data_IF_184692735457
#
_entry.id   IF_184692735457
#
_cell.length_a   1.000
_cell.length_b   1.000
_cell.length_c   1.000
_cell.angle_alpha   90.00
_cell.angle_beta   90.00
_cell.angle_gamma   90.00
#
_symmetry.space_group_name_H-M   'P 1'
#
loop_
_entity.id
_entity.type
_entity.pdbx_description
1 polymer ?
#
# COMPACT_ATOMS: atom_id res chain seq x y z
N UNK A 1 -6.00 -34.66 17.41
CA UNK A 1 -5.57 -33.94 16.87
C UNK A 1 -6.72 -33.14 15.97
N UNK A 2 -6.79 -32.10 16.57
CA UNK A 2 -7.96 -31.30 15.43
C UNK A 2 -7.10 -30.79 14.10
N UNK A 3 -7.72 -30.39 13.39
CA UNK A 3 -6.99 -29.30 12.25
C UNK A 3 -6.56 -28.20 12.46
N UNK A 4 -7.14 -27.45 13.20
CA UNK A 4 -6.90 -26.33 13.65
C UNK A 4 -5.32 -26.41 14.66
N UNK A 5 -4.97 -27.63 15.31
CA UNK A 5 -3.50 -27.37 16.12
C UNK A 5 -2.64 -28.19 15.36
N UNK A 6 -2.88 -29.02 13.80
CA UNK A 6 -2.03 -28.82 13.07
C UNK A 6 -1.66 -27.86 12.39
N UNK A 7 -2.91 -26.80 11.62
CA UNK A 7 -2.82 -25.46 11.24
C UNK A 7 -1.96 -24.80 11.69
N UNK A 8 -2.16 -24.79 12.80
CA UNK A 8 -1.46 -23.38 14.37
C UNK A 8 0.06 -23.66 13.67
N UNK A 9 0.14 -25.31 14.31
CA UNK A 9 1.82 -26.09 14.04
C UNK A 9 2.59 -25.50 12.94
N UNK A 10 1.94 -26.02 11.31
CA UNK A 10 2.51 -25.28 10.15
C UNK A 10 2.76 -23.74 10.15
N UNK A 11 1.49 -23.06 10.51
CA UNK A 11 1.99 -21.66 10.61
C UNK A 11 3.01 -21.06 11.37
N UNK A 12 3.11 -22.17 12.53
CA UNK A 12 4.26 -21.38 13.69
C UNK A 12 5.45 -21.49 13.53
N UNK A 13 5.83 -22.67 11.85
CA UNK A 13 6.74 -22.98 11.67
C UNK A 13 7.61 -21.88 10.46
N UNK A 14 6.35 -21.98 9.68
CA UNK A 14 6.98 -21.21 8.81
C UNK A 14 6.45 -19.65 9.37
N UNK A 15 6.15 -18.98 10.03
CA UNK A 15 6.61 -17.97 11.06
C UNK A 15 8.06 -17.85 11.89
N UNK A 16 8.28 -18.72 11.92
CA UNK A 16 9.65 -19.29 12.64
C UNK A 16 10.77 -19.02 11.67
N UNK A 17 10.07 -19.99 10.41
CA UNK A 17 11.18 -19.90 9.25
C UNK A 17 11.58 -18.22 8.78
N UNK A 18 10.35 -17.71 8.70
CA UNK A 18 10.58 -16.11 8.19
C UNK A 18 11.60 -15.42 8.89
N UNK A 19 11.48 -15.89 10.25
CA UNK A 19 12.23 -15.30 12.08
C UNK A 19 13.44 -15.49 11.29
N UNK A 20 14.20 -16.98 10.49
CA UNK A 20 15.77 -17.39 10.65
C UNK A 20 16.04 -15.88 9.42
N UNK A 21 15.53 -15.45 9.21
CA UNK A 21 15.74 -13.91 7.94
C UNK A 21 16.71 -13.19 9.32
N UNK A 22 16.60 -12.86 10.38
CA UNK A 22 16.75 -11.89 10.98
C UNK A 22 18.26 -12.21 11.59
N UNK A 23 18.40 -13.49 11.76
CA UNK A 23 19.89 -14.02 11.63
C UNK A 23 20.67 -14.04 10.80
N UNK A 24 20.40 -14.58 9.83
CA UNK A 24 20.91 -14.60 8.37
C UNK A 24 20.29 -15.46 7.45
N UNK A 25 20.56 -15.45 5.74
CA UNK A 25 19.42 -15.86 5.02
C UNK A 25 20.12 -17.43 4.89
N UNK A 26 19.13 -18.17 5.55
CA UNK A 26 18.98 -19.33 5.42
C UNK A 26 18.24 -20.44 4.86
N UNK A 27 18.58 -21.55 4.21
CA UNK A 27 17.72 -22.55 3.02
C UNK A 27 16.36 -22.78 3.68
N UNK A 28 16.07 -22.49 4.91
CA UNK A 28 14.97 -22.78 5.52
C UNK A 28 13.99 -21.67 5.25
N UNK A 29 14.76 -20.25 5.16
CA UNK A 29 14.17 -19.19 4.68
C UNK A 29 13.43 -18.94 3.35
N UNK A 30 14.47 -18.95 2.62
CA UNK A 30 14.62 -18.83 1.15
C UNK A 30 13.09 -20.17 0.80
N UNK A 31 13.32 -21.34 0.69
CA UNK A 31 12.70 -22.49 0.99
C UNK A 31 10.65 -21.85 1.52
N UNK A 32 10.93 -21.42 2.55
CA UNK A 32 9.49 -20.15 3.10
C UNK A 32 8.80 -19.24 2.03
N UNK A 33 10.14 -18.61 1.61
CA UNK A 33 9.96 -17.67 0.76
C UNK A 33 9.22 -17.75 -0.47
N UNK A 34 9.84 -18.95 -1.17
CA UNK A 34 9.75 -19.41 -2.68
C UNK A 34 7.94 -20.54 -2.81
N UNK A 35 8.20 -21.17 -1.39
CA UNK A 35 6.76 -21.23 -1.02
C UNK A 35 5.48 -20.24 -0.78
N UNK A 36 5.64 -19.50 -0.58
CA UNK A 36 4.56 -18.23 -0.14
C UNK A 36 4.49 -17.60 -1.29
N UNK A 37 6.00 -17.02 -1.92
CA UNK A 37 5.32 -16.89 -3.72
C UNK A 37 4.67 -17.74 -4.14
N UNK A 38 4.83 -19.04 -4.25
CA UNK A 38 4.03 -20.07 -5.31
C UNK A 38 2.47 -20.31 -4.64
N UNK A 39 2.25 -20.39 -3.64
CA UNK A 39 1.05 -20.45 -2.79
C UNK A 39 0.05 -19.03 -3.32
N UNK A 40 0.68 -17.78 -2.92
CA UNK A 40 -0.39 -16.46 -3.83
C UNK A 40 -0.46 -16.59 -5.41
N UNK A 41 0.49 -17.35 -5.67
CA UNK A 41 0.38 -17.07 -7.22
C UNK A 41 -0.72 -17.95 -7.84
N UNK A 42 -0.47 -19.33 -7.00
CA UNK A 42 -1.47 -20.56 -7.25
C UNK A 42 -2.89 -20.01 -6.42
N UNK A 43 -3.30 -19.22 -5.02
CA UNK A 43 -4.33 -18.40 -5.24
C UNK A 43 -5.26 -17.68 -6.03
N UNK A 44 -4.26 -16.38 -6.39
CA UNK A 44 -4.52 -15.56 -7.35
C UNK A 44 -4.83 -15.81 -8.43
N UNK A 45 -4.29 -17.23 -9.56
CA UNK A 45 -4.89 -17.54 -10.62
C UNK A 45 -6.26 -17.80 -11.14
N UNK A 46 -7.02 -18.68 -9.90
CA UNK A 46 -8.33 -18.95 -9.93
C UNK A 46 -9.13 -17.97 -9.34
N UNK A 47 -8.56 -16.95 -8.57
CA UNK A 47 -9.04 -15.53 -8.32
C UNK A 47 -9.48 -14.86 -9.13
N UNK A 48 -8.35 -14.49 -10.33
CA UNK A 48 -8.57 -13.92 -11.63
C UNK A 48 -9.22 -14.37 -12.26
N UNK A 49 -9.24 -15.17 -12.37
CA UNK A 49 -9.62 -16.35 -13.51
C UNK A 49 -11.79 -16.01 -12.83
N UNK A 50 -11.91 -15.99 -11.92
CA UNK A 50 -13.55 -15.97 -11.74
C UNK A 50 -13.77 -14.47 -11.46
N UNK A 51 -13.15 -13.69 -10.73
CA UNK A 51 -13.52 -12.76 -10.51
C UNK A 51 -12.89 -11.01 -11.64
N UNK A 52 -11.98 -11.74 -12.31
CA UNK A 52 -11.89 -11.07 -13.47
C UNK A 52 -12.64 -11.25 -14.78
N UNK A 53 -11.92 -12.99 -15.51
CA UNK A 53 -11.55 -13.61 -16.74
C UNK A 53 -13.38 -13.71 -16.92
N UNK A 54 -13.96 -14.38 -15.93
CA UNK A 54 -15.81 -14.26 -16.32
C UNK A 54 -16.22 -13.34 -16.57
N UNK A 55 -15.78 -12.20 -15.59
CA UNK A 55 -17.32 -10.76 -15.59
C UNK A 55 -16.19 -9.92 -16.65
N UNK A 56 -15.24 -9.84 -16.90
CA UNK A 56 -15.02 -9.10 -17.94
C UNK A 56 -14.67 -9.62 -19.08
N UNK A 57 -14.55 -10.70 -19.47
CA UNK A 57 -14.68 -11.38 -20.93
C UNK A 57 -15.75 -12.29 -21.08
N UNK A 58 -15.51 -13.22 -19.95
CA UNK A 58 -16.55 -14.53 -20.59
C UNK A 58 -18.14 -14.15 -20.93
N UNK A 59 -18.84 -13.24 -20.10
CA UNK A 59 -19.92 -13.13 -19.66
C UNK A 59 -20.41 -11.69 -21.05
N UNK A 60 -19.96 -10.89 -20.48
CA UNK A 60 -19.77 -9.25 -21.55
C UNK A 60 -19.95 -10.24 -23.39
N UNK A 61 -18.95 -11.07 -23.72
CA UNK A 61 -18.31 -11.37 -24.92
C UNK A 61 -19.57 -12.34 -25.48
N UNK A 62 -19.73 -13.27 -24.64
CA UNK A 62 -20.78 -14.64 -25.36
C UNK A 62 -21.93 -14.02 -24.68
N UNK A 63 -22.87 -13.31 -23.73
CA UNK A 63 -23.62 -13.33 -23.19
C UNK A 63 -24.88 -11.83 -23.45
N UNK A 64 -24.14 -10.89 -23.75
CA UNK A 64 -24.28 -9.67 -23.61
C UNK A 64 -24.19 -9.05 -25.02
N UNK A 65 -23.61 -9.85 -25.79
CA UNK A 65 -23.09 -9.30 -27.03
C UNK A 65 -23.09 -7.92 -26.90
N UNK A 66 -21.83 -7.30 -26.32
CA UNK A 66 -21.26 -6.54 -26.49
C UNK A 66 -20.05 -5.99 -27.13
N UNK A 67 -19.69 -6.35 -28.39
CA UNK A 67 -18.40 -6.66 -28.75
C UNK A 67 -17.80 -5.42 -29.07
N UNK A 68 -17.85 -3.86 -28.29
CA UNK A 68 -17.23 -3.21 -27.67
C UNK A 68 -15.80 -3.89 -27.19
N UNK A 69 -16.23 -4.64 -25.57
CA UNK A 69 -15.29 -5.31 -24.91
C UNK A 69 -14.27 -5.86 -25.36
N UNK A 70 -14.52 -6.41 -26.85
CA UNK A 70 -13.26 -7.64 -27.95
C UNK A 70 -12.11 -6.84 -27.64
N UNK A 71 -12.18 -5.40 -27.92
CA UNK A 71 -10.74 -4.36 -27.34
C UNK A 71 -9.75 -4.57 -26.41
N UNK A 72 -10.86 -4.63 -25.11
CA UNK A 72 -9.51 -5.02 -23.66
C UNK A 72 -9.37 -6.13 -24.17
N UNK A 73 -10.20 -7.36 -24.12
CA UNK A 73 -10.37 -8.70 -24.36
C UNK A 73 -8.72 -9.23 -25.22
N UNK A 74 -8.90 -8.42 -26.48
CA UNK A 74 -7.57 -8.67 -26.82
C UNK A 74 -6.36 -7.91 -26.82
N UNK A 75 -5.93 -6.68 -25.65
CA UNK A 75 -5.26 -6.35 -25.39
C UNK A 75 -4.76 -6.94 -24.34
N UNK A 76 -5.71 -8.11 -23.44
CA UNK A 76 -5.08 -8.82 -22.47
C UNK A 76 -4.26 -10.11 -23.21
N UNK A 77 -5.12 -10.65 -23.94
CA UNK A 77 -4.23 -11.99 -25.08
C UNK A 77 -3.01 -11.10 -25.10
N UNK A 78 -2.75 -10.01 -26.04
CA UNK A 78 -1.41 -9.20 -26.56
C UNK A 78 -0.56 -9.63 -24.66
N UNK A 79 -1.34 -9.38 -23.79
CA UNK A 79 -0.19 -9.61 -22.29
C UNK A 79 0.57 -11.11 -22.67
N UNK A 80 -0.46 -11.89 -22.64
CA UNK A 80 0.47 -13.59 -22.99
C UNK A 80 2.01 -13.34 -23.43
N UNK A 81 1.96 -12.59 -25.18
CA UNK A 81 3.14 -12.54 -25.87
C UNK A 81 4.60 -12.27 -25.41
N UNK A 82 4.32 -11.68 -23.79
CA UNK A 82 5.56 -10.77 -22.74
C UNK A 82 6.54 -12.32 -22.37
N UNK A 83 5.54 -13.65 -22.15
CA UNK A 83 6.67 -15.10 -22.27
C UNK A 83 7.66 -15.44 -23.85
N UNK A 84 7.42 -14.82 -24.74
CA UNK A 84 7.87 -14.87 -26.16
C UNK A 84 8.50 -13.91 -26.12
N UNK A 85 10.10 -14.55 -26.73
CA UNK A 85 11.41 -13.49 -26.60
C UNK A 85 10.89 -12.60 -28.05
N UNK A 86 10.17 -13.07 -29.26
CA UNK A 86 9.83 -12.30 -30.46
C UNK A 86 8.73 -11.60 -30.21
N UNK A 87 7.61 -11.68 -29.43
CA UNK A 87 7.06 -11.24 -30.01
C UNK A 87 6.62 -10.41 -28.65
N UNK A 88 7.31 -9.81 -27.72
CA UNK A 88 7.42 -9.33 -26.50
C UNK A 88 7.01 -7.77 -26.85
N UNK A 89 7.47 -7.37 -28.06
CA UNK A 89 7.01 -5.81 -28.45
C UNK A 89 5.41 -5.97 -28.05
N UNK A 90 4.47 -6.82 -28.54
CA UNK A 90 3.47 -6.93 -28.82
C UNK A 90 2.91 -6.46 -27.47
N UNK A 91 3.01 -6.84 -26.52
CA UNK A 91 2.97 -6.73 -24.56
C UNK A 91 3.10 -5.10 -24.74
N UNK A 92 3.56 -4.25 -25.76
CA UNK A 92 3.90 -2.83 -25.33
C UNK A 92 2.66 -2.23 -24.72
N UNK A 93 1.94 -2.36 -25.78
CA UNK A 93 0.40 -1.87 -26.51
C UNK A 93 -0.72 -2.05 -25.36
N UNK A 94 -0.87 -2.76 -24.47
CA UNK A 94 -1.61 -2.94 -22.87
C UNK A 94 -0.88 -2.31 -21.78
N UNK A 95 0.38 -2.32 -22.02
CA UNK A 95 1.25 -1.57 -20.64
C UNK A 95 0.97 -0.22 -21.06
N UNK A 96 1.05 0.26 -22.62
CA UNK A 96 1.54 2.08 -22.30
C UNK A 96 -0.72 2.08 -22.06
N UNK A 97 -1.14 1.56 -22.30
CA UNK A 97 -2.65 1.59 -22.19
C UNK A 97 -3.09 1.26 -20.23
N UNK A 98 -2.48 0.44 -19.74
CA UNK A 98 -2.48 0.28 -17.96
C UNK A 98 -1.62 1.64 -17.41
N UNK A 99 -0.55 2.24 -18.13
CA UNK A 99 0.61 3.16 -17.87
C UNK A 99 -0.85 4.86 -17.92
N UNK A 100 -1.53 4.54 -19.10
CA UNK A 100 -2.67 5.58 -18.86
C UNK A 100 -3.27 5.63 -17.80
N UNK A 101 -4.20 4.59 -16.95
CA UNK A 101 -4.48 4.29 -16.22
C UNK A 101 -4.05 4.75 -14.85
N UNK A 102 -2.85 4.72 -14.86
CA UNK A 102 -1.96 5.32 -13.76
C UNK A 102 -1.57 6.44 -13.85
N UNK A 103 -1.30 6.84 -15.00
CA UNK A 103 -1.21 8.66 -15.23
C UNK A 103 -2.87 9.50 -14.74
N UNK A 104 -3.76 8.88 -14.68
CA UNK A 104 -5.07 9.22 -14.63
C UNK A 104 -4.84 9.70 -12.82
N UNK A 105 -4.64 8.33 -12.32
CA UNK A 105 -4.24 8.69 -10.74
C UNK A 105 -3.17 9.15 -10.37
N UNK A 106 -2.25 10.08 -11.38
CA UNK A 106 -1.53 11.47 -10.72
C UNK A 106 -2.67 12.39 -10.83
N UNK A 107 -3.02 13.09 -11.29
CA UNK A 107 -4.04 14.36 -11.23
C UNK A 107 -4.75 14.09 -10.42
N UNK A 108 -5.66 12.73 -10.08
CA UNK A 108 -6.31 12.60 -9.07
C UNK A 108 -5.82 12.65 -7.24
N UNK A 109 -4.98 12.13 -7.60
CA UNK A 109 -4.20 12.09 -6.16
C UNK A 109 -3.73 13.53 -6.19
N UNK A 110 -3.41 14.53 -6.97
CA UNK A 110 -3.10 15.89 -6.70
C UNK A 110 -4.13 16.77 -6.49
N UNK A 111 -5.66 16.49 -6.77
CA UNK A 111 -6.68 17.02 -6.61
C UNK A 111 -7.29 16.46 -4.79
N UNK A 112 -7.12 15.38 -4.84
CA UNK A 112 -7.41 14.71 -3.08
C UNK A 112 -6.07 14.76 -2.06
N UNK A 113 -5.33 15.10 -2.57
CA UNK A 113 -4.26 15.45 -1.74
C UNK A 113 -4.12 17.21 -1.51
N UNK A 114 -4.07 18.03 -2.31
CA UNK A 114 -4.03 19.48 -2.58
C UNK A 114 -5.76 20.15 -2.22
N UNK A 115 -6.70 20.03 -2.84
CA UNK A 115 -7.80 20.59 -2.86
C UNK A 115 -8.44 20.32 -1.85
N UNK A 116 -8.47 18.94 -1.45
CA UNK A 116 -9.21 18.78 -0.26
C UNK A 116 -8.66 19.30 1.17
N UNK A 117 -7.57 18.89 1.20
CA UNK A 117 -6.58 19.80 2.02
C UNK A 117 -6.28 21.20 2.22
N UNK A 118 -6.68 21.92 0.88
CA UNK A 118 -7.29 23.27 1.31
C UNK A 118 -8.26 23.45 1.48
N UNK A 119 -9.45 23.08 1.32
CA UNK A 119 -10.94 22.57 1.35
C UNK A 119 -11.23 22.88 3.43
N UNK A 120 -10.32 21.51 3.78
CA UNK A 120 -10.12 20.84 5.19
C UNK A 120 -9.90 22.26 6.06
N UNK A 121 -8.47 23.05 5.13
CA UNK A 121 -8.07 24.50 6.08
C UNK A 121 -9.03 25.51 5.91
N UNK A 122 -10.38 25.55 5.29
CA UNK A 122 -11.50 26.60 5.34
C UNK A 122 -12.30 26.22 5.81
N UNK A 123 -12.18 25.31 6.99
CA UNK A 123 -13.39 25.04 7.68
C UNK A 123 -13.30 25.64 8.41
N UNK A 124 -14.65 26.15 8.97
CA UNK A 124 -14.93 27.17 10.10
C UNK A 124 -14.72 26.36 11.47
N UNK A 125 -13.86 27.39 12.44
CA UNK A 125 -12.62 26.88 13.66
C UNK A 125 -13.51 27.04 14.67
N UNK A 126 -14.56 25.96 14.75
CA UNK A 126 -15.30 25.92 16.04
C UNK A 126 -14.84 24.93 16.99
N UNK A 127 -13.31 24.35 16.79
CA UNK A 127 -12.81 23.70 18.16
C UNK A 127 -11.54 24.39 18.54
N UNK A 128 -10.91 24.10 19.26
CA UNK A 128 -9.98 23.96 19.98
C UNK A 128 -8.60 23.77 18.84
N UNK A 129 -8.96 22.22 18.18
CA UNK A 129 -7.75 21.75 17.46
C UNK A 129 -8.14 21.95 16.02
N UNK A 130 -9.05 22.77 15.65
CA UNK A 130 -9.68 23.97 14.33
C UNK A 130 -8.11 25.05 14.71
N UNK A 131 -8.50 25.22 15.59
CA UNK A 131 -7.14 26.63 16.41
C UNK A 131 -6.18 26.38 15.80
N UNK A 132 -5.14 25.10 16.69
CA UNK A 132 -4.06 24.32 16.67
C UNK A 132 -4.12 24.36 15.25
N UNK A 133 -4.52 23.59 13.95
CA UNK A 133 -4.26 23.32 12.99
C UNK A 133 -4.40 25.15 11.94
N UNK A 134 -4.92 25.18 12.05
CA UNK A 134 -4.80 26.73 11.45
C UNK A 134 -3.40 27.33 11.40
N UNK A 135 -3.40 27.78 12.85
CA UNK A 135 -2.00 28.18 13.20
C UNK A 135 -0.46 27.55 13.30
N UNK A 136 -0.96 26.58 12.90
CA UNK A 136 -0.17 25.57 12.30
C UNK A 136 0.74 25.22 10.68
N UNK A 137 -0.74 25.40 10.57
CA UNK A 137 -0.82 25.83 8.80
C UNK A 137 -0.11 26.99 8.33
N UNK A 138 -0.21 27.77 8.56
CA UNK A 138 -0.17 29.24 8.40
C UNK A 138 1.23 29.85 8.64
N UNK A 139 1.57 28.87 9.65
CA UNK A 139 3.24 28.99 10.57
C UNK A 139 4.38 28.21 9.89
N UNK A 140 3.70 26.94 8.78
CA UNK A 140 4.36 25.91 8.54
C UNK A 140 4.66 26.71 7.08
N UNK A 141 3.81 27.24 6.30
CA UNK A 141 3.74 27.88 5.37
C UNK A 141 4.58 29.20 5.00
N UNK A 142 4.35 29.55 6.48
CA UNK A 142 5.42 30.68 6.96
C UNK A 142 7.11 30.52 6.87
N UNK A 143 7.38 29.25 7.39
CA UNK A 143 8.55 28.18 7.41
C UNK A 143 8.99 28.11 5.59
N UNK A 144 8.42 27.58 4.97
CA UNK A 144 8.37 27.38 3.87
C UNK A 144 8.95 28.53 2.77
N UNK A 145 8.29 29.56 3.19
CA UNK A 145 8.40 30.64 2.33
C UNK A 145 9.55 31.50 2.16
N UNK A 146 10.16 30.70 1.02
CA UNK A 146 12.04 30.89 1.10
C UNK A 146 12.26 32.97 0.50
N UNK A 147 11.23 33.11 0.21
CA UNK A 147 11.60 35.04 -0.22
C UNK A 147 11.66 35.76 0.39
N UNK A 148 11.60 35.57 1.83
CA UNK A 148 11.71 36.56 3.37
C UNK A 148 13.12 35.58 3.75
N UNK A 149 14.06 36.82 4.29
CA UNK A 149 14.68 35.95 5.35
C UNK A 149 14.45 36.09 6.76
N UNK A 150 14.78 34.94 7.20
CA UNK A 150 14.46 34.32 8.91
C UNK A 150 15.00 35.24 9.60
N UNK A 151 14.85 36.68 9.64
CA UNK A 151 15.41 37.91 10.44
C UNK A 151 14.14 38.28 11.37
N UNK A 152 14.46 38.44 12.65
CA UNK A 152 13.77 39.29 13.82
C UNK A 152 12.33 38.37 14.11
N UNK A 153 11.16 39.37 14.03
CA UNK A 153 10.02 38.52 14.44
C UNK A 153 9.85 37.56 13.50
N UNK A 154 9.81 37.45 12.64
CA UNK A 154 9.75 36.29 10.91
C UNK A 154 10.34 35.56 11.91
N UNK A 155 11.49 35.47 11.61
CA UNK A 155 12.58 34.09 12.33
C UNK A 155 11.23 33.54 14.14
N UNK A 156 11.11 34.30 14.85
CA UNK A 156 10.19 34.12 16.19
C UNK A 156 9.01 33.08 15.52
N UNK A 157 8.50 33.15 14.64
CA UNK A 157 7.06 32.97 13.52
C UNK A 157 7.48 31.60 13.55
N UNK A 158 8.02 31.59 12.54
CA UNK A 158 8.64 30.81 11.88
C UNK A 158 9.31 29.65 12.74
N UNK A 159 9.99 29.69 13.59
CA UNK A 159 11.01 28.63 14.63
C UNK A 159 9.27 27.73 15.22
N UNK A 160 8.20 28.38 15.71
CA UNK A 160 7.21 27.79 15.58
C UNK A 160 6.55 26.63 14.84
N UNK A 161 6.40 27.11 13.36
CA UNK A 161 6.80 26.50 12.38
C UNK A 161 7.49 25.18 12.49
N UNK A 162 8.99 25.13 12.80
CA UNK A 162 9.78 24.03 13.00
C UNK A 162 9.33 23.19 13.68
N UNK A 163 8.94 23.63 14.92
CA UNK A 163 8.12 22.42 16.00
C UNK A 163 7.00 21.99 15.75
N UNK A 164 6.17 22.47 14.60
CA UNK A 164 4.61 22.03 14.02
C UNK A 164 5.57 21.35 13.37
N UNK A 165 6.43 20.90 12.30
CA UNK A 165 7.06 20.19 11.31
C UNK A 165 7.62 18.60 11.97
N UNK A 166 7.99 18.99 13.40
CA UNK A 166 9.07 17.92 13.90
C UNK A 166 8.09 16.97 14.86
N UNK A 167 6.66 17.97 15.01
CA UNK A 167 5.95 16.93 15.47
C UNK A 167 4.96 16.16 14.38
N UNK A 168 4.95 16.32 13.71
CA UNK A 168 4.16 16.05 12.47
C UNK A 168 5.12 15.37 11.49
N UNK A 169 6.30 15.62 11.55
CA UNK A 169 6.93 14.01 11.08
C UNK A 169 7.58 13.22 12.12
N UNK A 170 7.58 13.34 13.11
CA UNK A 170 7.22 12.65 14.49
C UNK A 170 6.58 11.46 14.43
N UNK A 171 5.49 11.91 14.38
CA UNK A 171 4.18 11.65 14.19
C UNK A 171 4.17 10.50 13.22
N UNK A 172 4.49 10.70 12.03
CA UNK A 172 4.06 10.08 10.81
C UNK A 172 5.32 9.17 10.67
N UNK A 173 6.68 9.30 11.36
CA UNK A 173 7.53 8.75 11.75
C UNK A 173 7.41 7.50 13.02
N UNK A 174 5.95 7.86 14.02
CA UNK A 174 6.21 6.87 14.53
C UNK A 174 4.59 5.91 14.32
N UNK A 175 3.90 6.18 13.42
CA UNK A 175 3.46 5.79 12.66
C UNK A 175 3.68 4.19 12.30
N UNK A 176 4.93 4.71 11.25
CA UNK A 176 5.60 3.22 10.70
C UNK A 176 6.43 2.55 11.59
N UNK A 177 6.56 2.97 12.55
CA UNK A 177 7.05 2.16 13.54
C UNK A 177 6.71 1.52 14.32
N UNK A 178 4.63 2.05 14.72
CA UNK A 178 4.22 1.76 15.18
C UNK A 178 3.30 0.35 14.44
N UNK A 179 3.26 0.54 13.02
CA UNK A 179 2.84 -0.42 12.70
C UNK A 179 3.34 -1.69 12.44
N UNK A 180 4.71 -1.33 11.86
CA UNK A 180 5.55 -2.52 11.74
C UNK A 180 6.09 -3.28 13.57
N UNK A 181 6.40 -2.61 14.52
CA UNK A 181 5.76 -3.26 15.72
C UNK A 181 4.30 -4.05 16.07
N UNK A 182 3.67 -3.47 15.75
CA UNK A 182 2.24 -4.12 15.66
C UNK A 182 1.76 -5.77 14.95
N UNK A 183 2.73 -5.34 14.13
CA UNK A 183 2.70 -6.73 13.26
C UNK A 183 3.53 -7.75 13.88
N UNK A 184 5.00 -7.16 14.57
CA UNK A 184 5.61 -8.08 14.92
C UNK A 184 4.85 -8.83 16.33
N UNK A 185 4.37 -8.13 17.11
CA UNK A 185 3.49 -8.25 18.46
C UNK A 185 2.20 -9.26 17.68
N UNK A 186 1.87 -9.10 16.74
CA UNK A 186 0.69 -10.27 16.42
C UNK A 186 1.16 -11.34 16.19
N UNK A 187 2.52 -11.58 15.61
CA UNK A 187 2.90 -12.96 15.33
C UNK A 187 3.67 -13.63 16.52
N UNK A 188 4.13 -12.59 17.88
CA UNK A 188 4.42 -13.23 18.70
C UNK A 188 3.19 -13.66 19.46
N UNK A 189 2.33 -12.94 19.37
CA UNK A 189 1.12 -13.70 20.04
C UNK A 189 0.43 -14.75 19.54
N UNK A 190 0.44 -14.82 18.51
CA UNK A 190 0.21 -16.38 17.69
C UNK A 190 0.99 -17.40 17.84
N UNK A 191 2.31 -17.14 18.26
CA UNK A 191 3.79 -18.62 18.35
C UNK A 191 3.43 -18.74 19.77
N UNK A 192 3.01 -17.49 21.16
CA UNK A 192 2.77 -17.62 22.73
C UNK A 192 1.51 -18.21 23.19
N UNK A 193 0.46 -17.76 22.15
CA UNK A 193 -0.78 -18.06 22.79
C UNK A 193 -1.44 -18.62 22.11
N UNK A 194 -1.72 -19.05 20.61
CA UNK A 194 -2.09 -19.61 19.86
C UNK A 194 -1.72 -21.11 19.13
N UNK A 195 -0.20 -21.25 19.48
CA UNK A 195 0.52 -22.37 19.23
C UNK A 195 1.44 -23.03 20.42
N UNK A 196 1.72 -22.58 21.31
CA UNK A 196 2.72 -22.58 22.49
C UNK A 196 1.25 -22.85 23.91
N UNK A 197 0.48 -21.90 23.79
CA UNK A 197 -0.52 -21.75 25.04
C UNK A 197 0.14 -21.07 26.28
N UNK A 198 1.24 -20.63 25.87
CA UNK A 198 1.59 -19.81 27.49
C UNK A 198 0.87 -18.77 27.81
N UNK A 199 0.05 -17.86 26.78
CA UNK A 199 -0.02 -16.91 27.04
C UNK A 199 -1.81 -17.10 26.47
N UNK A 200 -3.13 -16.45 27.03
CA UNK A 200 -4.22 -16.81 26.86
C UNK A 200 -4.80 -15.14 26.24
#
# INVERSE_FOLDING_TARGET
>A
MTFEMISNTVAALFTLAIFSFLYKENPVYRFAEHLLVGVSMGYALPLVYKNAFIPFVYRPIFLEHKFILIIPALMGILYIFRFSKNLSWLSRYPIAFGMGIVGMGVPMSMNSSVLVQMRTAMLPIDSLNGVIVFIGTVTILMYFFFSKAHKGVYGKITNIGIWYMMVGFGASFGYTVMARISLLIGRIQFLLGDWLGLIK
#
